data_IF_193455568425
#
_entry.id   IF_193455568425
#
_cell.length_a   1.000
_cell.length_b   1.000
_cell.length_c   1.000
_cell.angle_alpha   90.00
_cell.angle_beta   90.00
_cell.angle_gamma   90.00
#
_symmetry.space_group_name_H-M   'P 1'
#
loop_
_entity.id
_entity.type
_entity.pdbx_description
1 polymer ?
#
# COMPACT_ATOMS: atom_id res chain seq x y z
N UNK A 1 -28.94 -8.73 -13.78
CA UNK A 1 -29.66 -9.55 -12.95
C UNK A 1 -28.29 -9.91 -11.67
N UNK A 2 -27.43 -9.13 -11.53
CA UNK A 2 -26.46 -10.19 -11.12
C UNK A 2 -25.90 -10.10 -9.15
N UNK A 3 -27.14 -9.05 -8.60
CA UNK A 3 -27.00 -8.76 -7.31
C UNK A 3 -28.17 -8.67 -6.42
N UNK A 4 -28.69 -9.96 -6.00
CA UNK A 4 -29.59 -9.87 -5.07
C UNK A 4 -28.70 -10.47 -3.99
N UNK A 5 -27.26 -11.01 -4.06
CA UNK A 5 -26.40 -11.01 -2.89
C UNK A 5 -26.02 -10.76 -2.32
N UNK A 6 -26.14 -9.83 -1.19
CA UNK A 6 -25.04 -8.74 -0.15
C UNK A 6 -23.90 -9.22 -0.36
N UNK A 7 -23.51 -10.56 0.29
CA UNK A 7 -22.20 -10.85 0.60
C UNK A 7 -21.75 -12.12 -0.83
N UNK A 8 -20.57 -11.76 -1.67
CA UNK A 8 -19.82 -12.85 -2.37
C UNK A 8 -18.42 -12.90 -2.14
N UNK A 9 -18.05 -14.08 -3.11
CA UNK A 9 -16.46 -14.28 -3.01
C UNK A 9 -15.82 -14.22 -4.08
N UNK A 10 -14.47 -13.17 -3.93
CA UNK A 10 -13.94 -13.41 -5.69
C UNK A 10 -12.50 -14.01 -5.47
N UNK A 11 -12.66 -14.66 -6.41
CA UNK A 11 -11.07 -15.54 -6.94
C UNK A 11 -10.29 -14.48 -7.21
N UNK A 12 -9.32 -14.72 -6.61
CA UNK A 12 -8.18 -13.61 -7.05
C UNK A 12 -6.39 -14.42 -7.15
N UNK A 13 -5.70 -14.08 -8.02
CA UNK A 13 -4.30 -14.80 -7.63
C UNK A 13 -3.60 -14.71 -6.52
N UNK A 14 -4.35 -13.86 -5.75
CA UNK A 14 -3.96 -13.74 -4.08
C UNK A 14 -4.76 -14.62 -3.74
N UNK A 15 -5.94 -15.97 -3.72
CA UNK A 15 -6.16 -16.32 -3.08
C UNK A 15 -7.92 -15.52 -2.92
N UNK A 16 -8.82 -16.18 -2.27
CA UNK A 16 -10.00 -15.80 -2.46
C UNK A 16 -10.40 -14.69 -1.44
N UNK A 17 -11.15 -13.49 -1.90
CA UNK A 17 -11.43 -12.26 -1.21
C UNK A 17 -12.70 -11.95 -0.93
N UNK A 18 -13.55 -12.09 0.16
CA UNK A 18 -14.68 -11.83 0.81
C UNK A 18 -15.29 -10.79 0.68
N UNK A 19 -15.96 -10.34 -0.24
CA UNK A 19 -16.79 -8.85 -0.82
C UNK A 19 -18.09 -8.74 -0.53
N UNK A 20 -18.61 -7.63 0.29
CA UNK A 20 -20.03 -7.13 0.95
C UNK A 20 -20.49 -5.99 0.02
N UNK A 21 -21.59 -6.26 -0.62
CA UNK A 21 -22.16 -5.03 -0.82
C UNK A 21 -22.82 -4.25 -0.09
N UNK A 22 -22.48 -3.04 0.11
CA UNK A 22 -23.03 -2.00 2.06
C UNK A 22 -23.79 -0.85 0.67
N UNK A 23 -23.68 0.13 -0.56
CA UNK A 23 -25.23 0.15 -1.08
C UNK A 23 -25.08 -0.54 -2.78
N UNK A 24 -26.32 -0.53 -3.24
CA UNK A 24 -26.19 -1.16 -4.71
C UNK A 24 -26.41 0.51 -5.59
N UNK A 25 -26.76 1.42 -4.77
CA UNK A 25 -27.32 2.54 -5.65
C UNK A 25 -25.89 3.23 -5.63
N UNK A 26 -25.16 3.17 -5.09
CA UNK A 26 -23.98 4.24 -5.23
C UNK A 26 -22.84 2.74 -5.25
N UNK A 27 -22.74 1.73 -5.84
CA UNK A 27 -21.59 0.74 -5.93
C UNK A 27 -20.89 0.82 -4.33
N UNK A 28 -21.19 0.96 -3.92
CA UNK A 28 -20.35 0.71 -2.37
C UNK A 28 -20.38 -0.64 -1.92
N UNK A 29 -19.12 -1.14 -1.91
CA UNK A 29 -18.97 -2.58 -1.02
C UNK A 29 -17.32 -2.13 -0.42
N UNK A 30 -16.90 -3.66 0.72
CA UNK A 30 -16.33 -3.60 1.59
C UNK A 30 -15.99 -4.86 0.70
N UNK A 31 -14.42 -5.21 0.92
CA UNK A 31 -13.52 -6.07 0.87
C UNK A 31 -12.60 -6.39 1.69
N UNK A 32 -12.51 -7.64 2.23
CA UNK A 32 -11.67 -7.76 3.14
C UNK A 32 -10.04 -8.51 2.43
N UNK A 33 -8.93 -7.53 2.64
CA UNK A 33 -7.52 -7.55 2.08
C UNK A 33 -7.12 -8.53 2.37
N UNK A 34 -7.48 -9.37 3.51
CA UNK A 34 -6.43 -10.17 4.41
C UNK A 34 -5.51 -9.96 5.52
N UNK A 35 -4.94 -10.75 5.83
CA UNK A 35 -3.57 -10.20 6.86
C UNK A 35 -2.10 -9.66 6.49
N UNK A 36 -1.94 -8.73 6.56
CA UNK A 36 -0.76 -8.12 6.20
C UNK A 36 0.47 -8.87 7.07
N UNK A 37 1.87 -9.17 6.32
CA UNK A 37 2.82 -10.23 6.63
C UNK A 37 4.35 -9.31 6.32
N UNK A 38 4.98 -9.22 7.30
CA UNK A 38 6.06 -7.96 7.02
C UNK A 38 7.46 -9.09 6.70
N UNK A 39 7.27 -10.45 7.07
CA UNK A 39 8.35 -11.86 6.86
C UNK A 39 9.42 -11.00 5.35
N UNK A 40 10.65 -11.04 5.78
CA UNK A 40 11.46 -10.99 4.35
C UNK A 40 11.38 -12.14 3.22
N UNK A 41 10.85 -13.31 3.54
CA UNK A 41 10.65 -13.87 2.66
C UNK A 41 9.29 -13.49 1.95
N UNK A 42 8.28 -13.38 2.26
CA UNK A 42 6.76 -12.39 1.74
C UNK A 42 7.34 -11.40 0.75
N UNK A 43 7.72 -10.48 1.51
CA UNK A 43 8.26 -9.53 0.70
C UNK A 43 9.70 -9.56 -0.55
N UNK A 44 9.87 -10.68 -0.52
CA UNK A 44 11.32 -10.64 -1.53
C UNK A 44 12.39 -9.94 -1.03
N UNK A 45 12.50 -9.83 0.33
CA UNK A 45 14.08 -8.85 0.34
C UNK A 45 15.36 -9.56 0.54
N UNK A 46 16.12 -8.58 -0.19
CA UNK A 46 17.69 -9.68 0.10
C UNK A 46 18.56 -9.09 1.04
N UNK A 47 17.43 -9.45 2.20
CA UNK A 47 18.12 -9.28 3.96
C UNK A 47 17.08 -9.92 4.46
N UNK A 48 17.59 -10.63 6.10
CA UNK A 48 16.67 -11.59 6.85
C UNK A 48 15.90 -11.19 7.79
N UNK A 49 16.10 -9.65 7.86
CA UNK A 49 15.01 -9.23 9.24
C UNK A 49 14.20 -8.07 8.42
N UNK A 50 12.94 -7.90 8.99
CA UNK A 50 11.68 -7.00 7.99
C UNK A 50 11.84 -5.22 7.91
N UNK A 51 11.46 -4.75 7.07
CA UNK A 51 11.95 -3.63 6.47
C UNK A 51 11.16 -2.65 7.36
N UNK A 52 11.66 -2.14 8.56
CA UNK A 52 11.25 -1.31 9.73
C UNK A 52 11.47 0.15 9.44
N UNK A 53 10.77 0.95 9.04
CA UNK A 53 11.77 2.71 9.42
C UNK A 53 12.93 2.68 9.17
N UNK A 54 13.79 1.83 7.74
CA UNK A 54 14.54 1.32 7.19
C UNK A 54 15.25 2.79 6.52
N UNK A 55 16.19 3.12 6.42
CA UNK A 55 16.79 3.79 5.48
C UNK A 55 17.31 3.42 4.28
N UNK A 56 16.76 4.00 3.25
CA UNK A 56 17.95 3.27 1.68
C UNK A 56 18.11 4.57 1.00
N UNK A 57 19.36 3.96 0.18
CA UNK A 57 19.39 5.53 -0.42
C UNK A 57 18.96 5.70 -2.05
N UNK A 58 18.64 6.70 -2.31
CA UNK A 58 17.83 7.02 -3.66
C UNK A 58 18.48 8.02 -4.24
N UNK A 59 19.42 8.28 -5.03
CA UNK A 59 20.15 9.17 -5.89
C UNK A 59 21.12 9.88 -5.11
N UNK A 60 21.41 9.35 -3.86
CA UNK A 60 22.51 10.13 -3.15
C UNK A 60 21.62 10.91 -1.74
N UNK A 61 20.13 10.82 -1.60
CA UNK A 61 19.71 11.00 -0.57
C UNK A 61 18.91 10.13 -0.31
N UNK A 62 18.76 10.03 1.31
CA UNK A 62 18.39 9.13 2.38
C UNK A 62 16.63 9.20 2.68
N UNK A 63 16.14 7.83 2.26
CA UNK A 63 14.95 7.47 1.97
C UNK A 63 14.56 6.37 2.77
N UNK A 64 13.24 6.97 3.96
CA UNK A 64 12.80 5.51 5.12
C UNK A 64 11.34 5.26 4.67
N UNK A 65 12.07 3.91 4.74
CA UNK A 65 10.79 3.12 4.08
C UNK A 65 10.21 1.94 5.05
N UNK A 66 9.16 1.27 5.21
CA UNK A 66 8.68 0.58 5.49
C UNK A 66 8.02 -0.45 4.74
N UNK A 67 8.01 -1.83 4.39
CA UNK A 67 7.34 -2.87 3.36
C UNK A 67 7.12 -4.03 4.63
N UNK A 68 5.52 -3.83 3.60
CA UNK A 68 4.93 -5.44 4.36
C UNK A 68 3.93 -6.12 2.66
N UNK A 69 3.42 -7.15 2.89
CA UNK A 69 2.79 -8.22 1.84
C UNK A 69 1.24 -8.18 2.25
N UNK A 70 1.01 -7.58 1.25
CA UNK A 70 -0.75 -7.53 1.53
C UNK A 70 -1.57 -7.79 0.13
N UNK A 71 -1.17 -8.99 0.19
CA UNK A 71 -1.96 -10.19 -1.40
C UNK A 71 -0.76 -9.26 -2.82
N UNK A 72 0.47 -8.50 -2.25
CA UNK A 72 1.11 -7.97 -3.16
C UNK A 72 2.09 -7.67 -2.41
N UNK A 73 3.70 -7.32 -3.18
CA UNK A 73 4.41 -6.01 -2.21
C UNK A 73 4.48 -4.92 -1.93
N UNK A 74 4.71 -4.52 -0.88
CA UNK A 74 4.03 -3.10 -0.76
C UNK A 74 4.95 -2.38 0.41
N UNK A 75 5.65 -1.17 -0.53
CA UNK A 75 6.36 -0.58 0.35
C UNK A 75 5.90 0.72 0.30
N UNK A 76 5.71 1.59 1.43
CA UNK A 76 5.57 2.69 1.93
C UNK A 76 6.90 4.12 2.82
N UNK A 77 6.25 4.99 2.01
CA UNK A 77 7.40 5.74 1.73
C UNK A 77 6.36 7.56 2.31
N UNK A 78 7.07 7.93 3.47
CA UNK A 78 5.97 9.12 4.47
C UNK A 78 6.69 10.22 4.05
N UNK A 79 5.54 11.52 3.37
CA UNK A 79 6.44 12.95 3.06
C UNK A 79 5.37 13.81 3.68
N UNK A 80 6.07 14.74 3.40
CA UNK A 80 5.12 15.91 4.04
C UNK A 80 3.79 16.32 2.22
N UNK A 81 4.34 15.79 1.42
CA UNK A 81 3.13 16.16 0.29
C UNK A 81 3.41 15.25 -0.80
N UNK A 82 2.52 14.44 -0.76
CA UNK A 82 2.30 13.20 -1.91
C UNK A 82 2.28 13.78 -3.45
N UNK A 83 2.25 15.06 -3.87
CA UNK A 83 1.61 15.21 -5.18
C UNK A 83 3.29 15.70 -5.51
N UNK A 84 4.23 16.04 -5.13
CA UNK A 84 5.65 16.32 -5.18
C UNK A 84 6.45 15.55 -6.61
N UNK A 85 6.44 16.62 -7.79
CA UNK A 85 7.09 15.97 -9.05
C UNK A 85 7.84 14.92 -8.75
N UNK A 86 8.44 15.34 -7.30
CA UNK A 86 10.13 14.68 -7.36
C UNK A 86 9.95 13.18 -6.78
N UNK A 87 8.43 12.77 -6.42
CA UNK A 87 8.50 11.31 -5.58
C UNK A 87 7.64 10.70 -7.26
N UNK A 88 7.02 11.31 -8.65
CA UNK A 88 7.43 10.48 -9.57
C UNK A 88 8.68 10.10 -9.96
N UNK A 89 9.56 10.13 -9.67
CA UNK A 89 10.98 9.39 -10.72
C UNK A 89 11.10 8.40 -9.17
N UNK A 90 11.16 9.35 -7.98
CA UNK A 90 11.74 8.67 -6.98
C UNK A 90 11.25 6.97 -6.35
N UNK A 91 9.61 6.80 -6.88
CA UNK A 91 8.51 6.05 -6.37
C UNK A 91 9.52 4.69 -7.66
N UNK A 92 9.80 5.48 -9.00
CA UNK A 92 10.31 4.27 -9.48
C UNK A 92 11.28 3.50 -9.06
N UNK A 93 12.76 4.52 -8.68
CA UNK A 93 13.78 3.88 -8.34
C UNK A 93 13.77 3.08 -6.93
N UNK A 94 12.81 3.69 -6.03
CA UNK A 94 12.37 2.68 -5.07
C UNK A 94 11.67 1.39 -5.59
N UNK A 95 11.18 1.35 -6.21
CA UNK A 95 10.06 -0.12 -6.86
C UNK A 95 11.44 -1.15 -7.15
N UNK A 96 12.43 -0.12 -8.15
CA UNK A 96 13.60 -1.41 -8.85
C UNK A 96 14.63 -1.36 -7.52
N UNK A 97 14.80 -1.01 -6.28
CA UNK A 97 15.53 -0.97 -5.50
C UNK A 97 16.30 -2.13 -5.48
N UNK A 98 17.34 -2.57 -5.57
CA UNK A 98 18.19 -3.62 -4.96
C UNK A 98 17.65 -4.78 -3.93
N UNK A 99 17.32 -3.87 -2.94
CA UNK A 99 16.29 -4.57 -1.66
C UNK A 99 15.55 -5.85 -2.01
N UNK A 100 14.99 -5.37 -3.24
CA UNK A 100 13.60 -6.28 -3.69
C UNK A 100 13.93 -7.25 -5.02
N UNK A 101 14.19 -8.47 -4.65
CA UNK A 101 14.41 -9.53 -5.63
C UNK A 101 13.25 -9.52 -6.80
N UNK A 102 12.01 -9.19 -6.63
CA UNK A 102 10.63 -9.27 -7.06
C UNK A 102 10.04 -7.64 -7.79
N UNK A 103 11.09 -6.78 -7.08
CA UNK A 103 10.17 -5.36 -7.01
C UNK A 103 9.23 -4.95 -5.94
N UNK A 104 8.77 -3.85 -5.78
CA UNK A 104 7.50 -3.69 -4.66
C UNK A 104 6.88 -2.68 -5.37
N UNK A 105 5.42 -2.54 -5.29
CA UNK A 105 4.61 -1.69 -5.21
C UNK A 105 4.94 -0.06 -4.45
N UNK A 106 5.39 0.91 -4.34
CA UNK A 106 5.10 2.10 -3.42
C UNK A 106 4.32 3.04 -3.27
N UNK A 107 3.65 3.07 -2.16
CA UNK A 107 3.22 3.95 -2.02
C UNK A 107 3.63 5.30 -0.96
N UNK A 108 3.69 6.16 -1.87
CA UNK A 108 3.90 7.30 -1.01
C UNK A 108 3.02 7.93 -0.49
N UNK A 109 2.26 8.19 0.44
CA UNK A 109 1.99 8.96 1.85
C UNK A 109 2.13 10.33 2.32
N UNK A 110 1.35 10.87 2.44
CA UNK A 110 0.63 12.53 3.43
C UNK A 110 0.10 11.23 4.51
N UNK A 111 0.17 12.20 5.79
CA UNK A 111 -1.00 12.36 6.58
C UNK A 111 -1.48 13.51 6.82
N UNK A 112 -2.55 13.61 6.47
CA UNK A 112 -3.37 14.90 6.02
C UNK A 112 -3.82 15.06 8.13
N UNK A 113 -4.06 13.96 8.61
CA UNK A 113 -4.49 14.13 9.84
C UNK A 113 -5.00 12.45 10.42
N UNK A 114 -5.50 12.71 11.78
CA UNK A 114 -5.50 11.19 12.06
C UNK A 114 -6.51 10.32 11.62
N UNK A 115 -7.34 10.86 10.35
CA UNK A 115 -8.60 9.95 10.30
C UNK A 115 -8.62 9.88 8.37
N UNK A 116 -7.22 11.08 8.02
CA UNK A 116 -7.24 11.23 6.52
C UNK A 116 -5.77 10.90 6.02
N UNK A 117 -5.29 10.03 5.09
CA UNK A 117 -4.57 9.84 4.28
C UNK A 117 -4.41 10.37 2.46
N UNK A 118 -3.41 11.03 2.48
CA UNK A 118 -3.11 11.17 0.74
C UNK A 118 -2.40 9.76 0.38
N UNK A 119 -2.65 9.18 -0.66
CA UNK A 119 -2.04 7.97 -1.32
C UNK A 119 -2.19 8.16 -2.59
N UNK A 120 -0.76 8.05 -3.12
CA UNK A 120 -0.40 7.74 -4.95
C UNK A 120 0.93 6.64 -4.87
N UNK A 121 0.53 5.85 -5.59
CA UNK A 121 0.95 4.38 -5.47
C UNK A 121 1.71 4.61 -6.97
N UNK A 122 2.79 3.98 -6.63
CA UNK A 122 3.68 3.42 -8.21
C UNK A 122 3.49 1.85 -7.81
N UNK A 123 2.49 1.53 -9.19
CA UNK A 123 3.00 -0.23 -9.34
C UNK A 123 3.82 -0.71 -10.13
N UNK A 124 4.56 -2.27 -9.26
CA UNK A 124 5.14 -3.06 -10.17
C UNK A 124 5.09 -3.39 -11.41
N UNK A 125 5.52 -3.05 -12.97
CA UNK A 125 5.10 -3.55 -13.99
C UNK A 125 4.47 -2.95 -14.66
N UNK A 126 3.39 -1.82 -14.30
CA UNK A 126 2.60 -0.73 -14.67
C UNK A 126 2.80 0.63 -14.47
N UNK A 127 3.20 1.43 -13.55
CA UNK A 127 3.98 2.61 -13.27
C UNK A 127 2.93 3.40 -12.26
N UNK A 128 2.56 4.64 -12.65
CA UNK A 128 1.73 5.47 -11.51
C UNK A 128 -0.06 5.20 -12.36
N UNK A 129 -0.30 4.80 -10.56
CA UNK A 129 -2.26 4.29 -11.56
C UNK A 129 -2.72 5.32 -10.59
N UNK A 130 -4.12 5.12 -10.63
CA UNK A 130 -4.92 6.05 -10.04
C UNK A 130 -5.46 5.52 -8.63
N UNK A 131 -5.38 4.11 -8.29
CA UNK A 131 -6.24 3.82 -7.48
C UNK A 131 -5.80 2.13 -7.13
N UNK A 132 -5.23 1.85 -5.53
CA UNK A 132 -4.80 0.76 -5.46
C UNK A 132 -5.12 -0.04 -4.00
N UNK A 133 -6.38 -0.70 -4.22
CA UNK A 133 -6.88 -0.63 -2.65
C UNK A 133 -6.17 -1.49 -1.73
N UNK A 134 -4.96 -2.41 -2.43
CA UNK A 134 -4.10 -3.06 -1.53
C UNK A 134 -3.19 -2.10 -0.72
N UNK A 135 -2.63 -0.95 -1.81
CA UNK A 135 -1.59 0.17 -1.31
C UNK A 135 -2.28 1.25 -0.32
N UNK A 136 -3.67 1.36 -0.28
CA UNK A 136 -4.33 2.22 0.44
C UNK A 136 -4.27 1.55 1.84
N UNK A 137 -5.13 -0.09 1.92
CA UNK A 137 -4.54 -0.61 3.13
C UNK A 137 -3.31 -0.95 3.64
N UNK A 138 -2.01 -0.98 3.18
CA UNK A 138 -0.78 -1.22 3.82
C UNK A 138 -0.35 0.25 4.03
N UNK A 139 -1.08 1.44 3.87
CA UNK A 139 -0.31 2.31 3.75
C UNK A 139 -1.20 3.02 5.20
N UNK A 140 -2.70 2.22 5.72
CA UNK A 140 -3.09 2.72 6.85
C UNK A 140 -2.34 1.14 7.93
N UNK A 141 -1.87 0.67 7.67
CA UNK A 141 -1.53 -0.72 8.58
C UNK A 141 -0.45 0.15 9.12
N UNK A 142 0.76 0.64 7.51
CA UNK A 142 2.48 1.33 8.31
C UNK A 142 2.00 2.70 9.19
N UNK A 143 1.03 3.47 8.94
CA UNK A 143 0.58 4.92 9.26
C UNK A 143 0.54 4.34 10.90
N UNK A 144 -0.43 3.43 10.99
CA UNK A 144 -0.34 3.17 12.67
C UNK A 144 0.47 2.45 13.40
N UNK A 145 0.86 1.40 12.45
CA UNK A 145 2.27 0.75 13.24
C UNK A 145 3.34 1.39 13.48
N UNK A 146 3.82 2.59 12.65
CA UNK A 146 4.75 3.94 12.95
C UNK A 146 4.20 4.55 14.03
N UNK A 147 3.16 4.51 14.36
CA UNK A 147 2.75 5.65 15.56
C UNK A 147 1.82 7.18 14.86
N UNK A 148 1.75 7.07 13.37
CA UNK A 148 1.26 8.19 12.43
C UNK A 148 0.08 8.89 12.71
N UNK A 149 -0.81 7.48 13.14
CA UNK A 149 -2.32 7.51 13.42
C UNK A 149 -2.88 6.74 14.32
N UNK A 150 -3.61 6.82 15.43
CA UNK A 150 -4.57 6.14 16.18
C UNK A 150 -5.33 5.85 16.18
N UNK A 151 -6.20 6.31 14.59
CA UNK A 151 -7.46 5.99 14.55
C UNK A 151 -8.35 4.58 14.02
N UNK A 152 -9.13 3.59 13.96
CA UNK A 152 -9.22 2.73 13.80
C UNK A 152 -9.90 2.44 11.88
N UNK A 153 -9.86 3.83 11.45
CA UNK A 153 -10.58 3.95 10.55
C UNK A 153 -9.93 5.32 9.92
N UNK A 154 -9.51 5.77 8.15
CA UNK A 154 -9.38 6.20 7.66
C UNK A 154 -10.02 6.58 6.51
N UNK A 155 -9.83 7.75 5.92
CA UNK A 155 -10.17 8.16 4.78
C UNK A 155 -8.88 7.96 4.03
N UNK A 156 -8.83 7.09 2.63
CA UNK A 156 -7.99 7.65 1.76
C UNK A 156 -7.81 7.93 0.81
N UNK A 157 -7.53 9.42 0.31
CA UNK A 157 -7.38 9.78 -0.92
C UNK A 157 -6.25 9.66 -1.85
N UNK A 158 -6.80 9.44 -2.97
CA UNK A 158 -5.93 8.87 -4.45
C UNK A 158 -5.73 10.23 -5.22
#
# INVERSE_FOLDING_TARGET
>A
NMMNEQEFNIETVAGTRKSTVLDNSHFYCSVDMGVPDDSPEKIKANQTYPIKNQEIEINGEKVTITSLFLGTIHTVVFVENAREEVWRKRGELICHHPLFKEKTNVNVVEVVNEQELIVRTYERGVGWTLACGTGCCASYVVAKETGKISADQVVVHL
#
